data_IF_438654437591
#
_entry.id   IF_438654437591
#
_cell.length_a   1.000
_cell.length_b   1.000
_cell.length_c   1.000
_cell.angle_alpha   90.00
_cell.angle_beta   90.00
_cell.angle_gamma   90.00
#
_symmetry.space_group_name_H-M   'P 1'
#
loop_
_entity.id
_entity.type
_entity.pdbx_description
1 polymer ?
#
# COMPACT_ATOMS: atom_id res chain seq x y z
N UNK A 1 -1.33 -50.47 8.11
CA UNK A 1 -2.64 -49.18 8.25
C UNK A 1 -2.94 -48.56 6.99
N UNK A 2 -4.28 -48.96 7.14
CA UNK A 2 -4.67 -48.65 5.68
C UNK A 2 -4.81 -46.78 5.55
N UNK A 3 -4.44 -46.64 4.26
CA UNK A 3 -4.07 -45.34 3.68
C UNK A 3 -5.33 -44.79 3.91
N UNK A 4 -5.73 -43.41 4.87
CA UNK A 4 -6.85 -42.48 4.82
C UNK A 4 -6.50 -41.49 3.84
N UNK A 5 -6.92 -41.93 2.61
CA UNK A 5 -7.01 -40.65 1.79
C UNK A 5 -7.86 -39.59 2.35
N UNK A 6 -7.47 -38.94 2.04
CA UNK A 6 -8.24 -37.01 2.53
C UNK A 6 -9.31 -37.39 1.51
N UNK A 7 -10.80 -36.56 2.01
CA UNK A 7 -11.40 -36.51 1.18
C UNK A 7 -10.86 -35.18 -0.10
N UNK A 8 -11.66 -35.65 -1.20
CA UNK A 8 -11.21 -34.67 -2.52
C UNK A 8 -11.58 -33.07 -1.98
N UNK A 9 -12.59 -33.06 -1.35
CA UNK A 9 -13.55 -31.78 -1.15
C UNK A 9 -12.57 -30.54 0.30
N UNK A 10 -11.45 -31.35 0.82
CA UNK A 10 -10.67 -30.83 1.67
C UNK A 10 -9.26 -29.91 0.03
N UNK A 11 -9.50 -30.57 -0.85
CA UNK A 11 -8.21 -30.20 -2.34
C UNK A 11 -8.92 -29.36 -2.56
N UNK A 12 -10.12 -28.48 -2.63
CA UNK A 12 -10.69 -28.10 -3.81
C UNK A 12 -10.84 -26.45 -2.50
N UNK A 13 -11.10 -26.73 -1.09
CA UNK A 13 -11.20 -25.94 -0.64
C UNK A 13 -10.12 -24.73 0.45
N UNK A 14 -8.39 -25.94 0.35
CA UNK A 14 -7.65 -25.46 0.92
C UNK A 14 -6.36 -25.65 -0.31
N UNK A 15 -6.38 -26.30 -1.10
CA UNK A 15 -5.57 -26.56 -1.98
C UNK A 15 -6.48 -26.18 -3.45
N UNK A 16 -7.76 -25.11 -3.60
CA UNK A 16 -7.66 -24.65 -5.15
C UNK A 16 -6.79 -24.42 -5.38
N UNK A 17 -5.59 -23.46 -4.63
CA UNK A 17 -4.20 -22.68 -5.23
C UNK A 17 -3.22 -22.91 -4.71
N UNK A 18 -2.62 -23.99 -3.86
CA UNK A 18 -1.65 -24.31 -3.40
C UNK A 18 -0.98 -25.51 -3.40
N UNK A 19 0.79 -24.78 -4.50
CA UNK A 19 1.22 -25.10 -4.95
C UNK A 19 0.78 -25.02 -6.81
N UNK A 20 1.18 -24.18 -7.15
CA UNK A 20 2.11 -24.38 -8.24
C UNK A 20 2.94 -23.06 -8.05
N UNK A 21 3.95 -23.17 -8.58
CA UNK A 21 4.57 -22.31 -8.97
C UNK A 21 4.88 -20.81 -9.14
N UNK A 22 3.45 -20.68 -9.08
CA UNK A 22 2.71 -19.20 -9.48
C UNK A 22 2.85 -17.99 -8.26
N UNK A 23 3.49 -18.74 -7.16
CA UNK A 23 3.03 -17.85 -6.09
C UNK A 23 2.08 -17.18 -5.56
N UNK A 24 1.00 -17.79 -5.53
CA UNK A 24 -0.11 -17.27 -4.99
C UNK A 24 -0.40 -16.85 -3.44
N UNK A 25 -1.17 -16.13 -3.26
CA UNK A 25 -0.88 -15.61 -1.79
C UNK A 25 -2.01 -16.88 -0.77
N UNK A 26 -1.67 -17.32 0.01
CA UNK A 26 -2.87 -18.11 1.13
C UNK A 26 -3.55 -17.14 2.19
N UNK A 27 -4.95 -16.86 1.19
CA UNK A 27 -5.59 -16.12 1.91
C UNK A 27 -6.81 -16.29 3.28
N UNK A 28 -6.76 -15.71 4.50
CA UNK A 28 -6.93 -16.54 5.47
C UNK A 28 -8.21 -15.64 6.23
N UNK A 29 -9.10 -15.99 6.44
CA UNK A 29 -10.70 -15.76 6.74
C UNK A 29 -11.02 -16.11 8.03
N UNK A 30 -11.97 -15.80 8.97
CA UNK A 30 -12.73 -16.43 10.06
C UNK A 30 -13.17 -17.81 9.56
N UNK A 31 -13.57 -17.94 8.17
CA UNK A 31 -14.25 -19.17 7.68
C UNK A 31 -13.37 -20.30 7.21
N UNK A 32 -12.16 -19.75 7.41
CA UNK A 32 -11.14 -21.34 6.46
C UNK A 32 -9.50 -21.55 7.64
N UNK A 33 -9.23 -20.21 8.51
CA UNK A 33 -8.65 -20.14 9.09
C UNK A 33 -7.70 -21.32 10.09
N UNK A 34 -9.30 -22.18 10.71
CA UNK A 34 -9.01 -23.62 11.55
C UNK A 34 -8.27 -24.17 10.71
N UNK A 35 -9.12 -24.70 9.25
CA UNK A 35 -8.85 -25.70 8.47
C UNK A 35 -7.78 -25.52 8.01
N UNK A 36 -6.85 -24.76 8.12
CA UNK A 36 -5.74 -24.28 7.21
C UNK A 36 -4.87 -24.48 8.60
N UNK A 37 -4.68 -24.00 9.65
CA UNK A 37 -4.28 -24.50 10.81
C UNK A 37 -4.17 -25.86 11.15
N UNK A 38 -5.33 -26.22 11.00
CA UNK A 38 -4.87 -27.80 11.61
C UNK A 38 -4.49 -28.08 10.23
N UNK A 39 -4.38 -28.01 9.11
CA UNK A 39 -3.35 -28.61 7.63
C UNK A 39 -2.01 -28.08 7.89
N UNK A 40 -1.37 -27.17 8.28
CA UNK A 40 -0.12 -26.93 8.36
C UNK A 40 0.97 -27.54 9.57
N UNK A 41 -0.26 -27.97 10.52
CA UNK A 41 0.11 -28.02 12.19
C UNK A 41 0.46 -28.98 11.82
N UNK A 42 -0.42 -30.20 11.27
CA UNK A 42 -0.35 -31.56 11.07
C UNK A 42 0.64 -31.95 10.78
N UNK A 43 1.42 -33.03 11.83
CA UNK A 43 2.68 -33.63 11.78
C UNK A 43 3.39 -34.10 10.41
N UNK A 44 2.87 -34.64 9.66
CA UNK A 44 2.98 -34.81 7.90
C UNK A 44 3.32 -33.99 7.12
N UNK A 45 2.62 -32.60 7.45
CA UNK A 45 2.44 -31.47 6.51
C UNK A 45 3.32 -31.08 5.91
N UNK A 46 3.48 -30.89 4.68
CA UNK A 46 5.07 -30.29 4.15
C UNK A 46 4.52 -28.87 3.65
N UNK A 47 3.72 -28.33 3.82
CA UNK A 47 3.24 -26.88 2.88
C UNK A 47 4.34 -25.59 3.67
N UNK A 48 4.89 -25.83 5.09
CA UNK A 48 4.64 -24.59 6.03
C UNK A 48 6.09 -24.17 5.69
N UNK A 49 6.87 -24.49 5.09
CA UNK A 49 8.52 -23.68 4.54
C UNK A 49 8.35 -23.23 2.77
N UNK A 50 6.92 -24.08 2.60
CA UNK A 50 6.41 -23.12 1.16
C UNK A 50 5.31 -22.08 0.91
N UNK A 51 4.84 -21.73 2.27
CA UNK A 51 4.30 -20.10 2.87
C UNK A 51 5.39 -19.31 2.44
N UNK A 52 4.97 -18.43 1.53
CA UNK A 52 5.33 -17.23 1.07
C UNK A 52 4.63 -16.07 1.29
N UNK A 53 3.68 -15.97 0.80
CA UNK A 53 2.27 -15.15 0.24
C UNK A 53 1.36 -15.11 1.85
N UNK A 54 0.82 -14.34 2.64
CA UNK A 54 0.11 -14.04 3.32
C UNK A 54 -0.98 -13.36 3.60
N UNK A 55 -2.27 -13.62 3.41
CA UNK A 55 -2.99 -12.72 3.61
C UNK A 55 -3.88 -12.83 4.10
N UNK A 56 -4.17 -11.79 5.27
CA UNK A 56 -4.96 -11.72 6.55
C UNK A 56 -6.33 -11.16 6.24
N UNK A 57 -7.27 -11.61 5.87
CA UNK A 57 -8.37 -10.88 5.41
C UNK A 57 -9.92 -10.73 6.75
N UNK A 58 -9.89 -9.54 7.51
CA UNK A 58 -11.01 -9.53 8.41
C UNK A 58 -12.57 -9.41 7.75
N UNK A 59 -13.49 -9.37 8.40
CA UNK A 59 -14.85 -9.43 7.99
C UNK A 59 -14.68 -7.77 7.25
N UNK A 60 -15.47 -7.75 6.06
CA UNK A 60 -15.16 -6.56 5.39
C UNK A 60 -16.97 -6.47 5.99
N UNK A 61 -17.00 -5.81 7.09
CA UNK A 61 -18.70 -4.95 7.19
C UNK A 61 -18.67 -3.96 5.85
N UNK A 62 -20.24 -3.95 5.82
CA UNK A 62 -20.94 -2.79 4.80
C UNK A 62 -20.89 -1.78 5.61
N UNK A 63 -20.06 -0.80 5.39
CA UNK A 63 -20.02 0.67 6.35
C UNK A 63 -21.65 0.89 6.99
N UNK A 64 -21.03 0.79 8.08
CA UNK A 64 -22.01 1.16 9.22
C UNK A 64 -22.45 -0.21 10.05
N UNK A 65 -22.12 -1.42 10.08
CA UNK A 65 -22.05 -2.48 10.89
C UNK A 65 -20.82 -2.54 12.01
N UNK A 66 -21.05 -2.23 13.30
CA UNK A 66 -19.79 -2.09 14.31
C UNK A 66 -18.90 -3.25 14.93
N UNK A 67 -19.27 -4.18 13.87
CA UNK A 67 -18.60 -5.77 13.97
C UNK A 67 -17.18 -5.85 13.00
N UNK A 68 -16.41 -5.17 12.99
CA UNK A 68 -14.85 -5.48 12.60
C UNK A 68 -14.23 -6.50 13.64
N UNK A 69 -14.40 -7.43 13.65
CA UNK A 69 -14.67 -8.93 14.09
C UNK A 69 -12.96 -9.38 13.83
N UNK A 70 -11.96 -8.93 14.58
CA UNK A 70 -10.39 -9.84 14.59
C UNK A 70 -10.17 -10.49 15.61
N UNK A 71 -11.10 -10.78 16.37
CA UNK A 71 -10.77 -12.10 17.83
C UNK A 71 -11.14 -13.38 17.28
N UNK A 72 -11.18 -13.50 16.01
CA UNK A 72 -11.31 -15.29 15.27
C UNK A 72 -9.70 -15.13 15.20
N UNK A 73 -9.00 -14.20 14.68
CA UNK A 73 -7.39 -14.61 14.88
C UNK A 73 -6.62 -14.86 16.00
N UNK A 74 -7.17 -14.58 16.96
CA UNK A 74 -6.11 -14.65 18.56
C UNK A 74 -5.94 -16.28 18.97
N UNK A 75 -7.05 -17.64 18.67
CA UNK A 75 -6.18 -19.07 18.84
C UNK A 75 -5.27 -19.61 17.40
N UNK A 76 -5.19 -18.47 16.55
CA UNK A 76 -4.31 -18.97 15.66
C UNK A 76 -3.14 -18.39 15.03
N UNK A 77 -3.15 -17.31 15.75
CA UNK A 77 -1.88 -15.88 15.14
C UNK A 77 -0.48 -16.47 15.88
N UNK A 78 -0.13 -17.41 16.80
CA UNK A 78 0.88 -17.82 17.27
C UNK A 78 1.44 -18.87 16.64
N UNK A 79 0.67 -20.13 16.17
CA UNK A 79 1.06 -20.84 14.87
C UNK A 79 1.10 -20.05 13.51
N UNK A 80 0.76 -19.12 13.03
CA UNK A 80 0.87 -18.69 11.55
C UNK A 80 2.24 -17.82 11.99
N UNK A 81 2.68 -16.96 13.20
CA UNK A 81 3.80 -16.35 13.48
C UNK A 81 4.85 -17.59 13.01
N UNK A 82 5.17 -18.67 13.29
CA UNK A 82 5.62 -19.57 13.23
C UNK A 82 6.19 -20.16 11.63
N UNK A 83 5.57 -19.49 10.67
CA UNK A 83 5.40 -19.86 8.89
C UNK A 83 7.11 -18.80 9.27
N UNK A 84 8.27 -19.90 8.75
CA UNK A 84 9.50 -19.23 8.55
C UNK A 84 10.01 -18.66 7.82
N UNK A 85 8.58 -18.85 6.48
CA UNK A 85 9.03 -18.43 5.03
C UNK A 85 8.02 -17.70 4.33
N UNK A 86 7.45 -16.93 5.44
CA UNK A 86 6.60 -16.07 4.88
C UNK A 86 7.06 -14.75 4.25
N UNK A 87 7.68 -14.01 3.67
CA UNK A 87 8.00 -12.72 2.89
C UNK A 87 7.19 -11.81 2.86
N UNK A 88 5.53 -12.17 2.13
CA UNK A 88 4.61 -11.03 1.85
C UNK A 88 3.47 -11.41 2.76
N UNK A 89 3.00 -10.11 2.95
CA UNK A 89 1.61 -10.91 3.73
C UNK A 89 0.72 -9.28 3.83
N UNK A 90 -0.52 -9.45 3.32
CA UNK A 90 -1.21 -8.23 3.28
C UNK A 90 -2.07 -8.22 4.77
N UNK A 91 -2.32 -7.25 5.44
CA UNK A 91 -3.42 -7.25 6.43
C UNK A 91 -4.51 -6.20 5.99
N UNK A 92 -5.84 -6.71 6.22
CA UNK A 92 -7.23 -6.34 5.38
C UNK A 92 -8.25 -6.24 6.48
N UNK A 93 -8.78 -5.33 6.47
CA UNK A 93 -10.37 -5.33 7.45
C UNK A 93 -9.73 -5.32 9.05
N UNK A 94 -8.77 -4.30 9.43
CA UNK A 94 -8.74 -5.19 10.30
C UNK A 94 -8.42 -3.70 11.35
N UNK A 95 -9.17 -4.07 12.82
CA UNK A 95 -8.68 -3.31 13.94
C UNK A 95 -8.04 -3.24 14.84
N UNK A 96 -7.01 -2.53 15.03
CA UNK A 96 -5.85 -3.26 15.38
C UNK A 96 -5.99 -2.80 17.58
N UNK A 97 -6.63 -1.98 17.72
CA UNK A 97 -6.73 -1.74 18.65
C UNK A 97 -8.06 -2.58 19.80
N UNK A 98 -8.97 -4.11 19.15
CA UNK A 98 -9.99 -4.50 19.50
C UNK A 98 -9.15 -6.06 19.38
N UNK A 99 -7.45 -6.46 18.83
CA UNK A 99 -6.53 -7.59 18.79
C UNK A 99 -6.78 -7.95 20.39
N UNK A 100 -6.06 -8.89 21.34
CA UNK A 100 -5.94 -9.43 21.83
C UNK A 100 -3.89 -8.82 22.04
N UNK A 101 -3.76 -8.70 23.26
CA UNK A 101 -2.22 -8.11 23.53
C UNK A 101 -1.87 -9.39 23.12
N UNK A 102 -2.04 -10.37 23.25
CA UNK A 102 -1.43 -11.78 22.54
C UNK A 102 -0.68 -11.59 21.01
N UNK A 103 -2.16 -11.03 20.68
CA UNK A 103 -2.02 -11.45 19.06
C UNK A 103 -1.40 -10.32 18.49
N UNK A 104 -1.63 -8.90 18.85
CA UNK A 104 -0.75 -7.89 18.48
C UNK A 104 0.55 -8.62 18.71
N UNK A 105 1.51 -8.72 19.92
CA UNK A 105 2.43 -9.54 20.50
C UNK A 105 3.26 -10.66 19.22
N UNK A 106 2.27 -11.31 18.70
CA UNK A 106 2.93 -12.26 18.10
C UNK A 106 3.04 -11.52 16.67
N UNK A 107 1.97 -10.66 16.10
CA UNK A 107 2.15 -10.20 15.02
C UNK A 107 3.83 -9.40 14.69
N UNK A 108 4.18 -8.58 15.80
CA UNK A 108 5.60 -7.81 16.07
C UNK A 108 6.45 -8.65 15.90
N UNK A 109 6.22 -9.93 17.29
CA UNK A 109 7.98 -10.78 17.17
C UNK A 109 7.57 -11.73 15.75
N UNK A 110 6.31 -12.28 15.30
CA UNK A 110 6.78 -12.92 14.13
C UNK A 110 6.94 -12.38 12.97
N UNK A 111 7.01 -13.79 11.70
CA UNK A 111 7.33 -13.18 10.45
C UNK A 111 8.65 -12.13 10.00
N UNK A 112 9.61 -12.47 11.04
CA UNK A 112 10.67 -12.01 10.99
C UNK A 112 11.45 -12.10 9.46
N UNK A 113 10.97 -12.95 8.60
CA UNK A 113 11.43 -13.33 7.09
C UNK A 113 10.53 -12.23 5.98
N UNK A 114 9.59 -11.31 6.96
CA UNK A 114 8.77 -10.62 5.84
C UNK A 114 9.48 -8.99 5.33
N UNK A 115 9.93 -9.28 4.01
CA UNK A 115 10.10 -8.27 3.30
C UNK A 115 9.16 -7.04 2.55
N UNK A 116 8.34 -8.08 2.41
CA UNK A 116 6.59 -7.41 1.49
C UNK A 116 5.36 -7.06 2.90
N UNK A 117 5.62 -5.70 3.41
CA UNK A 117 4.27 -5.74 4.15
C UNK A 117 3.14 -4.83 3.32
N UNK A 118 1.71 -5.07 3.49
CA UNK A 118 0.69 -4.40 3.16
C UNK A 118 -0.42 -4.10 4.27
N UNK A 119 -0.73 -2.86 4.57
CA UNK A 119 -1.29 -2.68 5.14
C UNK A 119 -3.06 -2.50 4.45
N UNK A 120 -4.22 -2.71 4.23
CA UNK A 120 -5.49 -1.81 3.50
C UNK A 120 -6.81 -1.99 4.99
N UNK A 121 -7.43 -0.72 4.83
CA UNK A 121 -8.62 -0.76 5.43
C UNK A 121 -8.43 -0.94 7.07
N UNK A 122 -7.61 -0.64 7.25
CA UNK A 122 -7.11 -0.93 8.87
C UNK A 122 -7.40 0.86 9.33
N UNK A 123 -7.45 0.46 10.95
CA UNK A 123 -7.75 1.59 12.09
C UNK A 123 -6.92 1.05 12.90
N UNK A 124 -6.07 2.21 13.29
CA UNK A 124 -5.33 1.91 14.54
C UNK A 124 -5.69 2.56 15.68
N UNK A 125 -5.29 2.40 17.11
CA UNK A 125 -5.57 3.62 17.90
C UNK A 125 -4.67 5.33 17.59
N UNK A 126 -3.81 4.57 17.55
CA UNK A 126 -2.61 5.47 17.19
C UNK A 126 -1.61 5.09 16.06
N UNK A 127 -0.75 5.79 15.72
CA UNK A 127 0.16 5.76 14.98
C UNK A 127 1.46 5.13 14.99
N UNK A 128 1.97 5.10 16.43
CA UNK A 128 2.89 4.08 17.28
C UNK A 128 2.49 2.77 16.84
N UNK A 129 1.16 2.50 16.63
CA UNK A 129 1.03 1.02 16.27
C UNK A 129 1.21 0.47 15.40
N UNK A 130 1.27 1.18 14.31
CA UNK A 130 1.69 0.50 12.70
C UNK A 130 3.35 0.93 12.79
N UNK A 131 3.77 2.04 13.21
CA UNK A 131 4.94 2.31 13.48
C UNK A 131 6.23 0.91 14.13
N UNK A 132 5.47 0.42 14.92
CA UNK A 132 5.67 -0.77 15.86
C UNK A 132 5.81 -1.76 15.15
N UNK A 133 4.61 -2.24 14.25
CA UNK A 133 4.49 -3.15 13.26
C UNK A 133 5.59 -3.16 12.16
N UNK A 134 5.78 -2.00 11.51
CA UNK A 134 6.85 -1.95 10.62
C UNK A 134 8.07 -2.30 11.49
N UNK A 135 8.74 -1.65 12.37
CA UNK A 135 10.10 -1.13 12.94
C UNK A 135 10.22 -2.88 13.19
N UNK A 136 9.49 -3.68 13.68
CA UNK A 136 9.26 -4.97 14.01
C UNK A 136 9.83 -5.89 13.02
N UNK A 137 10.14 -5.79 12.01
CA UNK A 137 10.20 -6.42 10.50
C UNK A 137 11.68 -5.80 9.86
N UNK A 138 12.52 -6.51 10.35
CA UNK A 138 13.99 -5.95 10.25
C UNK A 138 14.37 -6.62 8.36
N UNK A 139 13.88 -7.31 7.97
CA UNK A 139 14.24 -7.26 6.49
C UNK A 139 12.94 -6.71 5.33
N UNK A 140 12.10 -5.68 6.14
CA UNK A 140 11.34 -4.82 5.21
C UNK A 140 12.13 -4.20 3.81
N UNK A 141 11.12 -4.48 3.01
CA UNK A 141 12.14 -3.67 1.79
C UNK A 141 10.53 -2.71 1.41
N UNK A 142 9.45 -3.31 1.36
CA UNK A 142 8.36 -2.47 0.53
C UNK A 142 7.34 -2.66 1.62
N UNK A 143 6.46 -1.16 1.67
CA UNK A 143 5.70 -1.14 2.39
C UNK A 143 4.44 -0.15 2.15
N UNK A 144 3.60 -0.96 1.69
CA UNK A 144 2.00 -0.22 1.02
C UNK A 144 1.08 -0.18 2.12
N UNK A 145 0.07 1.24 2.15
CA UNK A 145 -0.53 1.56 3.46
C UNK A 145 -1.62 2.39 2.83
N UNK A 146 -2.96 1.32 2.50
CA UNK A 146 -3.92 2.37 2.10
C UNK A 146 -5.57 2.07 3.02
N UNK A 147 -6.05 3.27 2.60
CA UNK A 147 -6.90 3.48 3.22
C UNK A 147 -6.88 3.01 5.23
N UNK A 148 -6.05 3.91 5.55
CA UNK A 148 -6.09 3.69 7.52
C UNK A 148 -6.40 5.04 7.87
N UNK A 149 -6.56 4.85 9.49
CA UNK A 149 -6.91 5.39 9.86
C UNK A 149 -6.30 5.39 11.52
N UNK A 150 -6.17 6.73 12.34
CA UNK A 150 -5.81 6.66 13.49
C UNK A 150 -6.04 7.76 14.43
N UNK A 151 -6.61 7.57 15.86
CA UNK A 151 -6.72 8.57 16.48
C UNK A 151 -5.22 9.85 16.93
N UNK A 152 -5.00 9.00 17.84
CA UNK A 152 -3.51 9.13 18.22
C UNK A 152 -2.24 9.64 16.87
N UNK A 153 -1.50 11.06 16.77
CA UNK A 153 -0.43 11.21 15.30
C UNK A 153 0.67 11.29 16.52
N UNK A 154 0.49 10.67 17.52
CA UNK A 154 2.41 10.87 18.39
C UNK A 154 3.26 9.29 17.75
N UNK A 155 4.31 9.55 17.66
CA UNK A 155 5.16 8.26 17.85
C UNK A 155 5.90 8.66 18.38
N UNK A 156 6.98 7.33 18.85
CA UNK A 156 8.33 7.16 19.43
C UNK A 156 9.39 7.11 18.34
N UNK A 157 9.84 7.99 17.94
CA UNK A 157 11.49 8.56 17.22
C UNK A 157 12.09 7.53 17.28
N UNK A 158 12.74 6.62 18.20
CA UNK A 158 13.33 5.88 18.92
C UNK A 158 13.36 4.38 17.97
N UNK A 159 11.67 4.41 17.22
CA UNK A 159 11.44 2.78 16.74
C UNK A 159 11.72 3.41 15.30
N UNK A 160 12.82 2.74 14.41
CA UNK A 160 13.46 2.87 13.29
C UNK A 160 12.46 1.49 12.44
N UNK A 161 12.29 2.44 10.97
CA UNK A 161 12.50 1.14 9.90
C UNK A 161 13.52 0.41 9.25
N UNK A 162 13.50 -0.85 8.98
CA UNK A 162 14.30 -0.89 7.73
C UNK A 162 15.30 -0.77 7.38
N UNK A 163 16.29 -0.84 7.30
CA UNK A 163 17.28 -0.14 6.36
C UNK A 163 17.10 -0.71 4.86
N UNK A 164 16.43 -2.13 4.80
CA UNK A 164 16.54 -2.52 3.82
C UNK A 164 15.08 -1.86 2.91
N UNK A 165 14.30 -0.72 3.06
CA UNK A 165 12.82 -0.62 2.81
C UNK A 165 13.51 0.52 1.76
N UNK A 166 13.29 0.16 0.73
CA UNK A 166 13.47 1.01 -0.32
C UNK A 166 12.19 1.30 -1.54
N UNK A 167 11.32 0.86 -0.69
CA UNK A 167 9.81 1.40 -1.36
C UNK A 167 8.81 1.31 -0.95
N UNK A 168 7.55 2.50 -0.96
CA UNK A 168 7.05 3.02 0.03
C UNK A 168 5.74 3.56 -1.05
N UNK A 169 4.80 2.65 -0.65
CA UNK A 169 3.34 3.43 -1.19
C UNK A 169 2.18 4.07 -0.05
N UNK A 170 1.64 5.12 0.07
CA UNK A 170 1.01 5.54 0.75
C UNK A 170 -0.53 6.18 -0.29
N UNK A 171 -1.59 5.65 0.73
CA UNK A 171 -2.76 6.00 -0.55
C UNK A 171 -4.07 6.07 0.26
N UNK A 172 -4.78 6.66 0.40
CA UNK A 172 -5.98 7.36 1.48
C UNK A 172 -5.83 6.79 2.64
N UNK A 173 -4.75 7.84 3.64
CA UNK A 173 -3.84 7.75 4.77
C UNK A 173 -3.66 8.98 5.46
N UNK A 174 -3.49 9.52 6.57
CA UNK A 174 -2.66 10.59 6.97
C UNK A 174 -1.27 10.57 7.01
N UNK A 175 -0.81 11.03 5.54
CA UNK A 175 0.34 10.65 4.87
C UNK A 175 1.53 11.47 6.21
N UNK A 176 1.22 13.04 6.54
CA UNK A 176 2.22 13.58 7.08
C UNK A 176 2.50 12.85 7.92
N UNK A 177 1.82 12.30 8.80
CA UNK A 177 2.41 11.39 9.88
C UNK A 177 3.76 10.12 9.94
N UNK A 178 3.54 9.62 8.70
CA UNK A 178 4.16 8.51 8.45
C UNK A 178 5.49 9.30 7.90
N UNK A 179 5.12 10.38 7.12
CA UNK A 179 6.32 11.03 6.46
C UNK A 179 7.37 12.20 7.62
N UNK A 180 6.67 12.30 8.51
CA UNK A 180 7.42 13.06 9.78
C UNK A 180 7.95 12.16 10.43
N UNK A 181 7.75 10.76 10.58
CA UNK A 181 8.16 9.55 11.30
C UNK A 181 9.44 9.66 10.36
N UNK A 182 9.09 8.49 9.54
CA UNK A 182 10.49 8.31 8.37
C UNK A 182 11.56 9.58 8.20
N UNK A 183 11.16 10.55 7.92
CA UNK A 183 11.53 12.15 8.00
C UNK A 183 12.58 11.92 9.53
N UNK A 184 12.03 12.04 10.67
CA UNK A 184 13.01 11.58 11.96
C UNK A 184 14.27 10.89 11.92
N UNK A 185 14.04 9.96 11.36
CA UNK A 185 15.59 8.89 11.25
C UNK A 185 16.79 9.46 10.93
N UNK A 186 17.47 9.32 11.36
CA UNK A 186 19.29 9.61 11.21
C UNK A 186 19.90 8.31 11.51
N UNK A 187 20.84 7.75 10.53
CA UNK A 187 20.48 8.09 9.04
C UNK A 187 18.93 7.98 8.67
N UNK A 188 18.36 8.88 7.50
CA UNK A 188 17.14 8.68 6.48
C UNK A 188 17.11 7.23 6.31
N UNK A 189 16.18 6.40 5.65
CA UNK A 189 15.87 4.99 4.98
C UNK A 189 16.40 5.67 3.61
N UNK A 190 17.05 4.67 2.55
CA UNK A 190 17.25 4.96 1.40
C UNK A 190 15.97 4.14 0.48
N UNK A 191 15.61 5.60 0.52
CA UNK A 191 13.75 5.00 -0.52
C UNK A 191 14.05 5.79 -1.89
N UNK A 192 13.76 4.82 -2.65
CA UNK A 192 14.05 4.96 -4.26
C UNK A 192 12.68 5.19 -4.98
N UNK A 193 11.93 4.40 -4.04
CA UNK A 193 10.63 4.37 -5.08
C UNK A 193 9.22 5.27 -4.22
N UNK A 194 8.58 5.78 -4.33
CA UNK A 194 7.36 6.40 -3.40
C UNK A 194 5.86 6.58 -4.73
N UNK A 195 4.81 6.21 -4.10
CA UNK A 195 3.85 6.41 -4.26
C UNK A 195 2.55 6.98 -3.40
N UNK A 196 2.45 8.13 -3.76
CA UNK A 196 1.44 9.02 -2.44
C UNK A 196 0.05 8.79 -2.56
N UNK A 197 -0.18 8.49 -3.86
CA UNK A 197 -1.92 8.28 -4.41
C UNK A 197 -2.15 9.55 -4.46
N UNK A 198 -3.63 10.13 -3.93
CA UNK A 198 -4.10 11.16 -3.66
C UNK A 198 -3.31 12.32 -2.74
N UNK A 199 -2.68 13.62 -3.45
CA UNK A 199 -2.46 14.38 -2.79
C UNK A 199 -2.89 15.40 -2.22
N UNK A 200 -3.30 15.56 -0.66
CA UNK A 200 -4.16 16.36 -0.14
C UNK A 200 -3.31 17.83 0.29
N UNK A 201 -3.79 18.73 0.34
CA UNK A 201 -3.16 20.43 0.79
C UNK A 201 -2.57 19.89 2.21
N UNK A 202 -3.05 19.37 3.38
CA UNK A 202 -2.72 18.76 4.67
C UNK A 202 -1.11 18.21 4.80
N UNK A 203 -0.75 17.22 3.89
CA UNK A 203 0.10 16.42 3.51
C UNK A 203 1.41 17.43 2.96
N UNK A 204 1.17 18.04 2.33
CA UNK A 204 1.84 18.66 1.30
C UNK A 204 3.86 19.59 1.87
N UNK A 205 3.65 19.78 2.96
CA UNK A 205 4.49 20.43 3.93
C UNK A 205 5.43 19.02 4.39
N UNK A 206 4.90 18.26 4.81
CA UNK A 206 5.50 17.29 4.91
C UNK A 206 5.93 16.47 4.31
N UNK A 207 5.34 15.92 2.69
CA UNK A 207 5.89 15.74 1.41
C UNK A 207 6.97 15.93 0.96
N UNK A 208 6.61 17.53 0.95
CA UNK A 208 8.18 18.31 0.49
C UNK A 208 9.26 18.51 1.55
N UNK A 209 9.00 18.14 2.69
CA UNK A 209 10.22 18.11 4.03
C UNK A 209 11.07 16.92 3.40
N UNK A 210 10.02 15.63 3.50
CA UNK A 210 10.74 14.37 3.15
C UNK A 210 11.25 14.20 1.67
N UNK A 211 10.76 14.59 0.70
CA UNK A 211 11.36 14.56 -0.25
C UNK A 211 12.26 15.34 -0.52
N UNK A 212 12.85 16.49 -0.33
CA UNK A 212 13.94 17.15 -0.02
C UNK A 212 15.08 16.17 0.95
N UNK A 213 15.16 15.90 2.42
CA UNK A 213 15.56 14.95 2.77
C UNK A 213 16.05 13.65 1.76
N UNK A 214 15.62 12.93 1.53
CA UNK A 214 15.51 11.98 0.30
C UNK A 214 16.56 12.08 -0.69
N UNK A 215 16.57 13.16 -1.34
CA UNK A 215 17.18 14.16 -2.20
C UNK A 215 17.62 13.33 -3.19
N UNK A 216 19.13 12.73 -3.50
CA UNK A 216 19.39 11.72 -4.62
C UNK A 216 18.80 10.53 -4.56
N UNK A 217 18.34 9.53 -3.46
CA UNK A 217 17.53 8.31 -3.10
C UNK A 217 16.71 8.10 -4.07
N UNK A 218 15.69 9.23 -3.84
CA UNK A 218 14.31 9.09 -4.88
C UNK A 218 14.75 8.89 -6.65
N UNK A 219 14.34 7.48 -6.85
CA UNK A 219 14.53 7.66 -8.71
C UNK A 219 12.86 7.41 -9.17
N UNK A 220 11.70 7.08 -8.68
CA UNK A 220 10.65 7.02 -8.86
C UNK A 220 9.51 7.86 -8.27
N UNK A 221 8.73 8.93 -8.53
CA UNK A 221 7.65 9.27 -7.65
C UNK A 221 6.03 9.23 -8.52
N UNK A 222 5.59 8.45 -7.66
CA UNK A 222 4.03 8.65 -8.44
C UNK A 222 2.72 9.64 -7.45
N UNK A 223 2.15 9.91 -8.07
CA UNK A 223 1.31 10.76 -7.29
C UNK A 223 0.06 11.44 -8.04
N UNK A 224 -0.99 11.53 -7.79
CA UNK A 224 -2.37 11.98 -7.97
C UNK A 224 -2.87 12.76 -7.60
N UNK A 225 -3.46 14.11 -8.14
CA UNK A 225 -4.07 15.04 -7.84
C UNK A 225 -5.59 14.95 -7.81
N UNK A 226 -6.76 14.86 -7.14
CA UNK A 226 -7.57 14.59 -7.21
C UNK A 226 -9.09 16.10 -6.91
N UNK A 227 -8.02 17.04 -6.53
CA UNK A 227 -9.16 18.52 -6.08
C UNK A 227 -9.62 18.46 -7.23
N UNK A 228 -10.87 19.39 -7.29
CA UNK A 228 -11.11 20.04 -8.18
C UNK A 228 -11.67 21.75 -8.23
N UNK A 229 -10.45 21.95 -7.42
CA UNK A 229 -10.81 23.65 -7.19
C UNK A 229 -9.94 24.64 -7.21
N UNK A 230 -9.82 25.62 -7.94
CA UNK A 230 -9.12 26.81 -8.13
C UNK A 230 -7.77 26.81 -7.31
N UNK A 231 -6.66 26.24 -7.78
CA UNK A 231 -5.43 26.05 -7.14
C UNK A 231 -5.32 25.11 -6.03
N UNK A 232 -6.20 24.33 -6.13
CA UNK A 232 -5.71 22.71 -4.94
C UNK A 232 -4.97 22.46 -4.79
N UNK A 233 -4.62 20.65 -4.55
CA UNK A 233 -3.86 19.85 -4.07
C UNK A 233 -2.65 20.47 -5.27
N UNK A 234 -2.25 20.44 -5.97
CA UNK A 234 -1.77 20.85 -7.33
C UNK A 234 -0.91 21.88 -6.88
N UNK A 235 -1.15 23.29 -6.73
CA UNK A 235 -0.80 24.33 -6.19
C UNK A 235 -0.23 24.38 -4.97
N UNK A 236 -0.69 23.88 -4.23
CA UNK A 236 -0.16 23.39 -2.75
C UNK A 236 1.21 22.63 -2.94
N UNK A 237 1.45 21.54 -3.49
CA UNK A 237 1.92 20.67 -3.87
C UNK A 237 3.68 21.70 -4.35
N UNK A 238 3.15 22.53 -5.61
CA UNK A 238 4.23 23.09 -6.56
C UNK A 238 4.40 24.42 -5.65
N UNK A 239 4.05 24.55 -4.82
CA UNK A 239 4.20 25.73 -3.77
C UNK A 239 5.40 25.17 -2.68
N UNK A 240 5.21 24.06 -1.83
CA UNK A 240 5.64 23.23 -0.65
C UNK A 240 6.78 22.40 -1.36
N UNK A 241 6.79 21.57 -2.10
CA UNK A 241 7.77 20.57 -2.93
C UNK A 241 8.43 20.98 -3.84
N UNK A 242 9.91 21.17 -3.42
CA UNK A 242 11.04 21.35 -3.97
C UNK A 242 11.75 20.28 -5.02
N UNK A 243 11.42 19.29 -6.12
CA UNK A 243 12.27 18.49 -6.46
C UNK A 243 13.46 18.71 -6.90
N UNK A 244 14.11 20.18 -7.18
CA UNK A 244 15.72 20.13 -7.22
C UNK A 244 16.75 19.58 -6.47
N UNK A 245 16.09 18.89 -5.31
CA UNK A 245 16.87 18.19 -4.14
C UNK A 245 17.03 16.93 -4.69
N UNK A 246 16.15 16.30 -5.86
CA UNK A 246 15.70 14.72 -6.06
C UNK A 246 17.04 14.25 -6.71
N UNK A 247 18.09 14.74 -7.22
CA UNK A 247 19.11 14.74 -8.87
C UNK A 247 18.90 13.59 -9.13
N UNK A 248 18.62 12.39 -8.25
CA UNK A 248 18.11 11.24 -9.23
C UNK A 248 16.97 10.37 -10.01
N UNK A 249 15.84 11.81 -9.56
CA UNK A 249 14.55 11.40 -9.83
C UNK A 249 14.62 11.00 -11.64
N UNK A 250 14.12 10.20 -11.97
CA UNK A 250 14.21 9.73 -13.50
C UNK A 250 12.78 9.32 -14.33
N UNK A 251 11.72 9.08 -13.29
CA UNK A 251 10.68 8.78 -13.35
C UNK A 251 9.31 9.87 -12.48
N UNK A 252 8.46 10.47 -13.18
CA UNK A 252 7.61 10.66 -12.43
C UNK A 252 6.18 10.28 -13.18
N UNK A 253 5.30 9.72 -12.22
CA UNK A 253 4.26 9.40 -13.20
C UNK A 253 2.58 10.21 -12.59
N UNK A 254 2.17 10.74 -12.78
CA UNK A 254 0.71 11.61 -12.78
C UNK A 254 -0.64 11.19 -12.96
N UNK A 255 -0.60 10.24 -11.97
CA UNK A 255 -1.95 9.20 -12.15
C UNK A 255 -3.67 10.12 -12.21
N UNK A 256 -3.95 9.20 -12.68
CA UNK A 256 -5.34 10.25 -12.96
C UNK A 256 -5.71 11.30 -13.31
N UNK A 257 -4.60 11.75 -14.00
CA UNK A 257 -4.69 13.14 -14.87
C UNK A 257 -6.12 13.30 -15.29
N UNK A 258 -6.78 14.15 -14.77
CA UNK A 258 -7.97 14.53 -15.11
C UNK A 258 -8.07 16.13 -16.38
N UNK A 259 -8.03 16.28 -17.05
CA UNK A 259 -7.74 17.36 -18.02
C UNK A 259 -9.14 17.80 -17.85
N UNK A 260 -9.55 19.70 -16.78
CA UNK A 260 -10.82 20.15 -17.03
C UNK A 260 -10.47 21.26 -17.67
N UNK A 261 -9.60 21.61 -18.70
CA UNK A 261 -9.58 22.94 -19.76
C UNK A 261 -10.73 23.11 -19.94
N UNK A 262 -11.64 22.06 -20.62
CA UNK A 262 -12.76 22.13 -21.32
C UNK A 262 -13.91 22.42 -20.36
N UNK A 263 -14.00 22.57 -19.12
CA UNK A 263 -14.97 22.61 -18.18
C UNK A 263 -15.13 24.20 -17.07
N UNK A 264 -13.61 24.99 -17.67
CA UNK A 264 -13.76 26.02 -16.79
C UNK A 264 -13.23 25.71 -15.47
N UNK A 265 -12.95 24.63 -15.26
CA UNK A 265 -12.30 24.07 -13.89
C UNK A 265 -10.66 24.61 -13.66
N UNK A 266 -10.13 24.59 -12.66
CA UNK A 266 -8.47 24.60 -12.68
C UNK A 266 -8.42 23.25 -12.73
N UNK A 267 -6.94 22.95 -13.14
CA UNK A 267 -6.67 21.96 -13.73
C UNK A 267 -5.09 21.75 -13.11
N UNK A 268 -4.90 20.76 -12.62
CA UNK A 268 -3.19 20.40 -11.69
C UNK A 268 -2.58 20.97 -13.78
N UNK A 269 -3.05 21.04 -14.47
CA UNK A 269 -2.26 20.67 -15.92
C UNK A 269 -1.17 22.29 -15.82
N UNK A 270 -1.83 23.34 -15.31
CA UNK A 270 -1.23 24.44 -15.27
C UNK A 270 -0.02 24.22 -14.51
N UNK A 271 0.14 23.73 -13.66
CA UNK A 271 1.10 22.99 -12.34
C UNK A 271 2.22 22.13 -13.09
N UNK A 272 1.89 21.48 -13.84
CA UNK A 272 3.14 20.69 -14.77
C UNK A 272 3.94 21.22 -15.10
N UNK A 273 3.87 22.16 -16.44
CA UNK A 273 5.08 22.43 -16.41
C UNK A 273 6.11 23.41 -15.39
N UNK A 274 5.21 23.88 -14.68
CA UNK A 274 6.22 24.08 -13.62
C UNK A 274 7.01 23.15 -12.91
N UNK A 275 5.80 21.93 -11.91
CA UNK A 275 6.73 20.78 -11.89
C UNK A 275 7.94 19.90 -12.40
N UNK A 276 7.81 19.75 -13.55
CA UNK A 276 8.68 19.17 -14.70
C UNK A 276 10.19 20.17 -14.80
N UNK A 277 10.05 21.43 -14.63
CA UNK A 277 11.23 22.53 -14.87
C UNK A 277 12.19 22.17 -13.72
N UNK A 278 11.55 21.80 -12.50
CA UNK A 278 11.86 21.08 -10.86
C UNK A 278 12.68 19.73 -10.89
N UNK A 279 12.31 19.52 -12.54
CA UNK A 279 13.42 17.93 -12.32
C UNK A 279 13.68 18.06 -13.34
N UNK A 280 15.21 18.28 -13.28
CA UNK A 280 16.41 18.66 -14.45
C UNK A 280 16.48 17.06 -15.03
N UNK A 281 16.82 15.96 -14.31
CA UNK A 281 17.11 14.92 -14.43
C UNK A 281 16.10 13.82 -15.03
N UNK A 282 14.88 14.01 -15.14
CA UNK A 282 13.81 13.52 -15.65
C UNK A 282 13.84 12.65 -17.21
N UNK A 283 13.68 11.85 -16.80
CA UNK A 283 13.60 10.70 -18.23
C UNK A 283 11.95 10.57 -18.91
N UNK A 284 11.22 9.95 -17.99
CA UNK A 284 9.69 9.66 -18.19
C UNK A 284 8.88 10.72 -17.27
N UNK A 285 7.87 11.19 -18.13
CA UNK A 285 6.30 11.59 -17.91
C UNK A 285 5.59 11.01 -18.05
N UNK A 286 5.10 10.16 -17.37
CA UNK A 286 3.24 9.46 -17.42
C UNK A 286 2.33 10.47 -17.16
N UNK A 287 1.46 10.87 -17.85
CA UNK A 287 0.09 11.80 -17.60
C UNK A 287 -1.02 10.54 -18.07
N UNK A 288 -1.37 10.07 -16.93
CA UNK A 288 -2.93 9.06 -17.21
C UNK A 288 -3.17 8.49 -16.32
N UNK A 289 -4.39 7.54 -16.34
CA UNK A 289 -5.09 6.64 -15.60
C UNK A 289 -4.69 5.22 -16.23
N UNK A 290 -3.13 5.11 -15.71
CA UNK A 290 -2.35 3.84 -16.09
C UNK A 290 -3.52 2.67 -14.85
N UNK A 291 -3.82 1.85 -15.76
CA UNK A 291 -4.35 0.27 -14.95
C UNK A 291 -2.77 0.43 -14.41
N UNK A 292 -2.92 -0.32 -13.25
CA UNK A 292 -1.23 -0.65 -12.04
C UNK A 292 -1.00 -1.54 -12.39
N UNK A 293 -0.42 -2.10 -13.79
CA UNK A 293 0.56 -3.09 -14.07
C UNK A 293 1.49 -2.66 -14.10
N UNK A 294 2.56 -1.59 -13.82
CA UNK A 294 3.62 -1.45 -13.91
C UNK A 294 3.99 -1.50 -12.13
N UNK A 295 3.16 -1.90 -11.54
CA UNK A 295 3.26 -2.69 -9.71
C UNK A 295 3.15 -3.92 -9.38
N UNK A 296 3.17 -4.83 -10.70
CA UNK A 296 2.90 -6.10 -11.12
C UNK A 296 3.05 -7.01 -11.64
N UNK A 297 4.55 -7.02 -12.14
CA UNK A 297 5.58 -8.81 -11.91
C UNK A 297 5.40 -9.55 -10.84
N UNK A 298 4.56 -9.19 -9.71
CA UNK A 298 4.28 -10.47 -8.94
C UNK A 298 2.90 -9.75 -8.39
N UNK A 299 2.08 -10.74 -8.11
CA UNK A 299 0.55 -10.96 -8.04
C UNK A 299 -0.57 -10.04 -8.75
N UNK A 300 -1.41 -10.86 -9.62
CA UNK A 300 -2.54 -10.42 -10.41
C UNK A 300 -3.49 -10.59 -9.55
N UNK A 301 -4.02 -9.62 -8.97
CA UNK A 301 -5.55 -10.18 -8.34
C UNK A 301 -6.55 -9.07 -9.14
N UNK A 302 -7.50 -10.07 -9.32
CA UNK A 302 -8.75 -9.42 -10.51
C UNK A 302 -9.45 -8.40 -9.39
N UNK A 303 -9.86 -7.45 -10.71
CA UNK A 303 -10.41 -6.29 -9.81
C UNK A 303 -11.73 -6.84 -9.30
N UNK A 304 -12.28 -6.93 -7.97
CA UNK A 304 -13.42 -6.74 -7.63
C UNK A 304 -14.83 -5.61 -7.51
N UNK A 305 -15.32 -6.18 -8.56
CA UNK A 305 -17.00 -5.86 -9.13
C UNK A 305 -17.00 -5.18 -7.57
N UNK A 306 -17.69 -4.12 -6.98
CA UNK A 306 -18.35 -3.95 -5.87
C UNK A 306 -19.48 -2.87 -6.76
N UNK A 307 -21.08 -3.64 -6.58
CA UNK A 307 -22.07 -2.92 -6.86
C UNK A 307 -22.56 -1.83 -5.88
N UNK A 308 -22.81 -0.42 -6.67
CA UNK A 308 -23.00 0.59 -6.08
C UNK A 308 -24.39 0.59 -5.96
N UNK A 309 -25.30 1.44 -4.43
CA UNK A 309 -26.44 1.46 -4.59
C UNK A 309 -26.85 2.65 -5.39
N UNK A 310 -28.01 2.43 -5.94
CA UNK A 310 -28.66 3.85 -6.98
C UNK A 310 -29.36 4.48 -6.18
N UNK A 311 -29.04 6.15 -5.97
CA UNK A 311 -29.00 7.26 -5.62
C UNK A 311 -29.01 8.25 -6.99
N UNK A 312 -30.72 8.17 -7.88
CA UNK A 312 -31.21 8.85 -8.68
C UNK A 312 -30.49 10.57 -8.38
N UNK A 313 -30.10 11.14 -8.79
CA UNK A 313 -30.06 12.42 -9.31
C UNK A 313 -29.49 12.53 -10.73
N UNK A 314 -30.69 12.88 -11.53
CA UNK A 314 -30.47 12.99 -12.78
C UNK A 314 -29.27 14.51 -13.07
N UNK A 315 -28.36 14.16 -14.04
CA UNK A 315 -27.17 15.32 -14.46
C UNK A 315 -27.31 14.55 -15.97
N UNK A 316 -26.83 15.62 -16.63
CA UNK A 316 -27.13 15.52 -18.01
C UNK A 316 -26.14 14.46 -18.66
N UNK A 317 -26.47 13.64 -19.44
CA UNK A 317 -25.92 12.73 -20.08
C UNK A 317 -25.39 12.78 -21.52
N UNK A 318 -23.61 12.95 -20.94
CA UNK A 318 -22.84 13.20 -22.54
C UNK A 318 -21.36 13.06 -21.61
N UNK A 319 -20.61 12.76 -21.65
CA UNK A 319 -19.12 12.73 -20.98
C UNK A 319 -18.33 11.25 -21.51
N UNK A 320 -18.05 11.61 -22.60
CA UNK A 320 -17.16 10.00 -22.76
C UNK A 320 -15.66 10.44 -22.56
N UNK A 321 -15.03 10.87 -21.60
CA UNK A 321 -13.61 11.26 -21.03
C UNK A 321 -12.98 9.73 -21.78
N UNK A 322 -12.26 10.21 -22.99
CA UNK A 322 -11.01 9.45 -23.65
C UNK A 322 -10.19 9.35 -22.70
N UNK A 323 -9.55 8.52 -21.87
CA UNK A 323 -7.69 8.78 -21.65
C UNK A 323 -6.99 8.01 -22.50
N UNK A 324 -6.78 9.28 -22.76
CA UNK A 324 -5.27 8.82 -23.84
C UNK A 324 -4.28 8.73 -23.22
N UNK A 325 -3.15 7.75 -22.27
CA UNK A 325 -2.17 7.54 -22.17
C UNK A 325 -0.82 8.37 -22.73
N UNK A 326 -0.57 9.54 -22.39
CA UNK A 326 0.61 10.62 -23.44
C UNK A 326 1.87 10.12 -22.40
N UNK A 327 2.86 9.32 -22.47
CA UNK A 327 3.94 8.93 -22.42
C UNK A 327 5.13 9.77 -23.45
N UNK A 328 5.65 10.98 -22.64
CA UNK A 328 6.54 11.79 -22.60
C UNK A 328 8.23 10.77 -22.53
N UNK A 329 8.49 10.60 -23.67
CA UNK A 329 9.86 10.78 -23.52
C UNK A 329 11.27 11.18 -23.74
N UNK A 330 11.91 11.89 -23.34
CA UNK A 330 13.01 12.88 -22.98
C UNK A 330 14.05 12.27 -23.57
N UNK A 331 14.59 11.81 -24.75
CA UNK A 331 15.46 11.09 -25.34
C UNK A 331 16.47 12.43 -25.66
N UNK A 332 17.72 13.13 -25.03
CA UNK A 332 18.37 13.92 -25.14
C UNK A 332 19.15 14.13 -26.50
N UNK A 333 18.76 14.72 -27.68
CA UNK A 333 19.17 14.84 -28.74
C UNK A 333 20.70 16.13 -28.20
N UNK A 334 21.97 15.65 -28.38
CA UNK A 334 23.18 16.73 -27.89
C UNK A 334 23.16 17.79 -28.99
N UNK A 335 22.42 18.72 -28.56
CA UNK A 335 23.55 20.06 -29.44
C UNK A 335 24.65 20.01 -28.83
#
# INVERSE_FOLDING_TARGET
MPNATLPPEIFDIIIGHAQDDTGRPVSLQKRNVQRFVHLFTHPLSTIRPHIRCLEILGSSSVRGSDSFDSDWLDPFIGALASLPSVNEMLLQNIVWGRMNPSTRSALLVGFQALAHLEVRAAQFDSVTHLVQLVSSKPLLQILSVDDLGWEDASFDPAQRVSGALHSLRLSNCYKRDILDWLASHDPLPRISHIQLGSVYPEDTHSIGRFLRRLGPHLSILQLEFSSLDAGGDAEDFCARVDLAHNSNLRTLILDKFINYSEYQFSSAVGWIPELLSRTPNLREASFGGGDSRLAGAASAGRPNRLARPRQSVQLPSSASAIADTAVLDFRHGRA
#
